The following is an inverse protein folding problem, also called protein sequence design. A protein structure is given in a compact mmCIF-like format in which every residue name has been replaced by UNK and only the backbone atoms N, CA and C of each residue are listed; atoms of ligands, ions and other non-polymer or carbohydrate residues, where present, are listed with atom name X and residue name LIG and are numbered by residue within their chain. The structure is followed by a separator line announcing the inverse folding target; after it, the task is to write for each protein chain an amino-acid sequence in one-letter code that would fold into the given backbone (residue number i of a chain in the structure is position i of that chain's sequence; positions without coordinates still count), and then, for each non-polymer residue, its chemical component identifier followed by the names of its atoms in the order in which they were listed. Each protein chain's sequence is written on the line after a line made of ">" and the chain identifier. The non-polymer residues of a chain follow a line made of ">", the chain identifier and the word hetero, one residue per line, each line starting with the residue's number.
data_IF_496652901197
#
_entry.id   IF_496652901197
#
_cell.length_a   1.000
_cell.length_b   1.000
_cell.length_c   1.000
_cell.angle_alpha   90.00
_cell.angle_beta   90.00
_cell.angle_gamma   90.00
#
_symmetry.space_group_name_H-M   'P 1'
#
loop_
_entity.id
_entity.type
_entity.pdbx_description
1 polymer ?
#
# COMPACT_ATOMS: atom_id res chain seq x y z
N UNK A 1 73.05 -6.79 56.33
CA UNK A 1 72.12 -7.88 56.04
C UNK A 1 71.36 -6.72 55.10
N UNK A 2 70.91 -6.57 53.81
CA UNK A 2 71.49 -7.84 52.68
C UNK A 2 71.80 -6.62 51.88
N UNK A 3 72.70 -6.71 50.58
CA UNK A 3 72.91 -6.12 49.55
C UNK A 3 72.27 -6.58 48.29
N UNK A 4 72.32 -5.51 47.14
CA UNK A 4 72.03 -6.32 45.40
C UNK A 4 71.77 -7.48 45.53
N UNK A 5 70.96 -7.72 44.28
CA UNK A 5 70.89 -7.77 43.08
C UNK A 5 69.84 -7.77 42.44
N UNK A 6 70.06 -7.08 41.01
CA UNK A 6 69.08 -6.74 39.79
C UNK A 6 70.02 -5.77 38.69
N UNK A 7 71.16 -6.21 38.06
CA UNK A 7 71.40 -5.48 37.37
C UNK A 7 70.63 -5.49 35.71
N UNK A 8 71.01 -4.40 34.97
CA UNK A 8 69.87 -4.07 33.72
C UNK A 8 70.32 -5.20 32.91
N UNK A 9 69.88 -5.90 31.71
CA UNK A 9 69.72 -6.74 31.44
C UNK A 9 70.21 -5.70 29.72
N UNK A 10 70.81 -6.34 29.16
CA UNK A 10 71.70 -5.52 27.87
C UNK A 10 70.78 -5.52 26.65
N UNK A 11 71.63 -4.23 25.91
CA UNK A 11 70.65 -4.10 24.54
C UNK A 11 71.61 -4.78 23.82
N UNK A 12 71.20 -5.21 22.83
CA UNK A 12 71.67 -5.83 21.66
C UNK A 12 71.84 -7.50 20.98
N UNK A 13 71.02 -7.92 20.40
CA UNK A 13 70.85 -9.38 19.53
C UNK A 13 69.95 -8.66 18.66
N UNK A 14 70.19 -8.49 17.35
CA UNK A 14 69.75 -8.42 16.05
C UNK A 14 68.92 -9.86 15.69
N UNK A 15 67.87 -9.96 16.52
CA UNK A 15 66.86 -11.30 16.52
C UNK A 15 66.42 -11.19 15.09
N UNK A 16 66.21 -11.60 13.84
CA UNK A 16 64.56 -11.73 13.34
C UNK A 16 63.36 -11.79 14.43
N UNK A 17 62.74 -10.77 14.50
CA UNK A 17 61.94 -10.08 15.00
C UNK A 17 60.36 -11.57 15.18
N UNK A 18 59.82 -12.01 16.42
CA UNK A 18 59.32 -12.93 16.03
C UNK A 18 58.24 -11.68 15.53
N UNK A 19 57.33 -13.07 14.80
CA UNK A 19 55.86 -12.35 13.88
C UNK A 19 54.73 -12.01 15.16
N UNK A 20 54.71 -12.49 16.13
CA UNK A 20 53.93 -11.87 17.29
C UNK A 20 54.36 -10.49 17.68
N UNK A 21 55.99 -10.20 17.94
CA UNK A 21 56.38 -9.41 18.22
C UNK A 21 56.42 -8.20 17.41
N UNK A 22 55.94 -8.23 16.47
CA UNK A 22 55.86 -7.07 15.14
C UNK A 22 54.55 -7.06 14.65
N UNK A 23 53.52 -8.07 15.02
CA UNK A 23 51.91 -7.54 15.13
C UNK A 23 51.65 -6.81 16.50
N UNK A 24 52.35 -7.00 17.41
CA UNK A 24 52.04 -6.32 18.57
C UNK A 24 52.88 -4.88 18.50
N UNK A 25 53.75 -4.86 17.98
CA UNK A 25 54.05 -3.60 17.74
C UNK A 25 53.49 -2.40 16.92
N UNK A 26 52.92 -3.46 16.09
CA UNK A 26 51.81 -2.59 14.69
C UNK A 26 50.69 -2.01 15.21
N UNK A 27 49.89 -3.07 16.51
CA UNK A 27 49.22 -2.49 16.87
C UNK A 27 49.06 -1.48 18.12
N UNK A 28 50.06 -1.66 18.79
CA UNK A 28 50.63 -0.91 19.88
C UNK A 28 51.01 0.98 18.91
N UNK A 29 51.58 1.07 18.20
CA UNK A 29 52.11 2.16 17.52
C UNK A 29 50.25 2.43 16.62
N UNK A 30 49.99 1.76 16.27
CA UNK A 30 48.08 1.80 15.63
C UNK A 30 47.42 2.72 16.94
N UNK A 31 46.82 2.16 18.10
CA UNK A 31 46.59 2.71 19.19
C UNK A 31 47.29 3.87 19.75
N UNK A 32 48.78 4.42 19.79
CA UNK A 32 49.00 5.33 19.94
C UNK A 32 48.63 6.39 19.06
N UNK A 33 48.46 6.25 17.44
CA UNK A 33 48.23 7.18 16.40
C UNK A 33 46.40 7.35 16.83
N UNK A 34 45.80 7.06 17.14
CA UNK A 34 44.40 6.89 17.73
C UNK A 34 44.18 7.58 19.13
N UNK A 35 44.95 7.61 20.38
CA UNK A 35 44.83 8.89 21.31
C UNK A 35 45.65 9.95 20.78
N UNK A 36 46.36 9.71 19.95
CA UNK A 36 47.00 11.21 19.53
C UNK A 36 46.45 12.47 18.75
N UNK A 37 45.35 11.25 17.86
CA UNK A 37 44.43 12.40 16.98
C UNK A 37 43.37 11.43 17.14
N UNK A 38 42.89 11.99 17.90
CA UNK A 38 41.10 11.28 18.29
C UNK A 38 40.07 11.90 17.46
N UNK A 39 40.24 13.62 16.90
CA UNK A 39 39.19 14.39 16.04
C UNK A 39 39.62 13.59 14.60
N UNK A 40 40.44 13.80 13.84
CA UNK A 40 41.15 13.45 12.85
C UNK A 40 40.41 11.82 12.40
N UNK A 41 40.59 11.37 12.93
CA UNK A 41 40.03 9.32 13.24
C UNK A 41 38.70 9.22 13.48
N UNK A 42 38.60 10.03 14.14
CA UNK A 42 36.29 10.14 14.24
C UNK A 42 36.00 10.97 12.64
N UNK A 43 36.60 11.42 12.14
CA UNK A 43 36.09 12.30 10.83
C UNK A 43 36.25 11.18 9.77
N UNK A 44 37.60 10.36 9.80
CA UNK A 44 37.77 9.29 8.79
C UNK A 44 36.61 8.00 8.72
N UNK A 45 36.65 7.58 10.18
CA UNK A 45 35.36 6.87 10.33
C UNK A 45 34.23 6.78 10.16
N UNK A 46 33.49 8.17 10.18
CA UNK A 46 31.81 9.03 9.42
C UNK A 46 31.92 9.08 8.13
N UNK A 47 32.94 9.13 7.68
CA UNK A 47 33.42 9.42 6.03
C UNK A 47 32.96 7.95 5.42
N UNK A 48 33.60 6.92 6.22
CA UNK A 48 33.90 5.56 5.72
C UNK A 48 32.40 5.25 5.95
N UNK A 49 31.46 5.32 6.88
CA UNK A 49 30.39 4.85 7.61
C UNK A 49 29.42 5.72 6.63
N UNK A 50 29.58 6.96 6.05
CA UNK A 50 28.55 7.79 4.90
C UNK A 50 28.79 7.33 3.96
N UNK A 51 29.88 7.12 3.37
CA UNK A 51 30.38 7.23 2.32
C UNK A 51 29.40 5.63 1.85
N UNK A 52 29.69 4.53 2.97
CA UNK A 52 28.43 3.21 2.45
C UNK A 52 27.29 3.06 3.12
N UNK A 53 26.86 4.46 3.73
CA UNK A 53 25.22 4.23 3.70
C UNK A 53 24.72 4.73 2.33
N UNK A 54 25.37 5.88 1.93
CA UNK A 54 24.95 6.64 0.91
C UNK A 54 24.13 5.72 -0.29
N UNK A 55 25.04 4.34 -0.73
CA UNK A 55 24.55 3.98 -1.69
C UNK A 55 23.15 2.96 -1.48
N UNK A 56 23.11 2.55 0.04
CA UNK A 56 22.08 2.09 0.48
C UNK A 56 20.66 2.51 0.70
N UNK A 57 20.86 4.13 0.43
CA UNK A 57 19.82 5.70 0.49
C UNK A 57 19.52 4.80 -0.81
N UNK A 58 19.97 5.03 -2.15
CA UNK A 58 19.66 4.66 -3.44
C UNK A 58 19.36 2.98 -3.48
N UNK A 59 19.06 2.19 -2.78
CA UNK A 59 18.79 0.59 -3.09
C UNK A 59 17.21 1.00 -3.24
N UNK A 60 17.14 0.90 -4.79
CA UNK A 60 15.74 0.44 -5.14
C UNK A 60 15.69 -0.62 -4.17
N UNK A 61 14.57 -0.72 -3.33
CA UNK A 61 14.20 -2.02 -2.33
C UNK A 61 14.01 -3.10 -3.86
N UNK A 62 14.11 -4.21 -3.93
CA UNK A 62 13.50 -5.18 -4.95
C UNK A 62 12.15 -5.70 -3.35
N UNK A 63 11.18 -4.34 -3.17
CA UNK A 63 10.17 -4.55 -3.01
C UNK A 63 9.59 -5.18 -4.31
N UNK A 64 7.63 -5.83 -4.06
CA UNK A 64 7.36 -6.19 -5.09
C UNK A 64 6.37 -5.21 -5.40
N UNK A 65 7.18 -4.12 -6.05
CA UNK A 65 7.01 -3.18 -6.78
C UNK A 65 6.14 -3.70 -7.88
N UNK A 66 4.89 -3.11 -8.61
CA UNK A 66 3.91 -3.73 -9.21
C UNK A 66 4.89 -4.06 -10.39
N UNK A 67 5.25 -5.10 -11.44
CA UNK A 67 5.52 -4.94 -12.55
C UNK A 67 4.58 -4.30 -13.65
N UNK A 68 4.98 -3.32 -14.33
CA UNK A 68 4.59 -3.31 -15.36
C UNK A 68 4.37 -4.30 -15.90
N UNK A 69 2.91 -5.12 -16.78
CA UNK A 69 2.97 -6.05 -17.96
C UNK A 69 3.03 -4.72 -18.83
N UNK A 70 4.06 -5.17 -19.94
CA UNK A 70 3.82 -4.98 -21.19
C UNK A 70 3.74 -5.56 -22.25
N UNK A 71 2.18 -5.72 -22.93
CA UNK A 71 1.70 -6.23 -23.96
C UNK A 71 2.62 -6.26 -25.33
N UNK A 72 2.81 -7.24 -25.63
CA UNK A 72 4.00 -8.30 -26.80
C UNK A 72 5.40 -8.28 -26.13
N UNK A 73 5.82 -8.28 -25.21
CA UNK A 73 7.42 -8.84 -25.00
C UNK A 73 7.21 -10.40 -25.30
N UNK A 74 7.08 -11.14 -25.63
CA UNK A 74 7.36 -12.69 -26.14
C UNK A 74 8.52 -13.31 -24.95
N UNK A 75 7.66 -13.12 -24.24
CA UNK A 75 8.73 -13.94 -23.16
C UNK A 75 7.48 -15.00 -22.86
N UNK A 76 8.17 -16.49 -23.33
CA UNK A 76 7.55 -17.47 -22.55
C UNK A 76 7.62 -17.82 -20.99
N UNK A 77 7.95 -17.25 -20.25
CA UNK A 77 8.49 -17.44 -18.83
C UNK A 77 7.27 -16.76 -17.81
N UNK A 78 6.68 -15.64 -18.57
CA UNK A 78 5.89 -15.10 -17.95
C UNK A 78 4.03 -15.71 -17.54
N UNK A 79 4.25 -15.84 -15.79
CA UNK A 79 2.90 -16.34 -15.89
C UNK A 79 1.37 -15.89 -16.02
N UNK A 80 0.21 -16.11 -16.75
CA UNK A 80 -0.57 -15.57 -17.32
C UNK A 80 -1.09 -15.11 -15.80
N UNK A 81 -1.57 -13.62 -15.96
CA UNK A 81 -2.50 -13.16 -14.89
C UNK A 81 -3.32 -13.86 -14.37
N UNK A 82 -4.06 -13.95 -13.15
CA UNK A 82 -4.99 -14.81 -12.32
C UNK A 82 -6.35 -14.05 -13.27
N UNK A 83 -6.33 -12.66 -13.18
CA UNK A 83 -7.44 -12.04 -12.76
C UNK A 83 -6.81 -10.28 -13.72
N UNK A 84 -7.91 -9.33 -14.20
CA UNK A 84 -7.38 -8.45 -14.33
C UNK A 84 -8.48 -7.15 -13.65
N UNK A 85 -7.84 -6.00 -13.61
CA UNK A 85 -8.68 -5.24 -12.62
C UNK A 85 -8.84 -4.20 -13.10
N UNK A 86 -10.11 -3.69 -13.45
CA UNK A 86 -10.37 -1.93 -13.82
C UNK A 86 -10.70 -1.37 -12.60
N UNK A 87 -10.11 -0.35 -12.45
CA UNK A 87 -10.70 0.61 -11.37
C UNK A 87 -11.75 1.70 -12.06
N UNK A 88 -12.58 2.00 -12.02
CA UNK A 88 -13.20 3.58 -12.29
C UNK A 88 -13.05 4.44 -11.09
N UNK A 89 -12.06 5.38 -10.81
CA UNK A 89 -12.18 6.70 -9.92
C UNK A 89 -13.61 7.22 -9.96
N UNK A 90 -14.48 7.54 -9.71
CA UNK A 90 -15.21 8.99 -9.26
C UNK A 90 -15.01 10.24 -8.08
N UNK A 91 -14.72 11.47 -8.97
CA UNK A 91 -14.62 12.44 -8.14
C UNK A 91 -15.34 13.20 -7.98
N UNK A 92 -16.15 13.44 -6.95
CA UNK A 92 -17.62 14.79 -6.81
C UNK A 92 -17.34 16.17 -6.42
N UNK A 93 -17.71 16.99 -6.86
CA UNK A 93 -17.72 18.00 -5.71
C UNK A 93 -18.63 18.49 -5.55
N UNK A 94 -18.87 18.60 -3.64
CA UNK A 94 -20.47 18.70 -3.20
C UNK A 94 -20.28 20.00 -2.53
N UNK A 95 -20.71 21.25 -3.47
CA UNK A 95 -20.50 22.51 -2.67
C UNK A 95 -21.65 22.49 -1.82
N UNK A 96 -21.53 24.01 -0.33
CA UNK A 96 -22.53 23.94 0.23
C UNK A 96 -23.73 24.15 0.30
N UNK A 97 -24.52 23.88 0.65
CA UNK A 97 -26.02 23.30 0.43
C UNK A 97 -26.64 24.53 0.98
N UNK A 98 -27.95 24.30 0.64
CA UNK A 98 -29.10 25.54 1.04
C UNK A 98 -29.26 25.09 2.54
N UNK A 99 -30.36 25.90 3.13
CA UNK A 99 -30.56 26.00 4.68
C UNK A 99 -32.33 24.72 4.29
N UNK A 100 -32.58 24.43 3.39
CA UNK A 100 -33.30 23.07 3.71
C UNK A 100 -32.64 21.76 3.26
N UNK A 101 -31.73 21.43 2.86
CA UNK A 101 -30.99 20.85 2.72
C UNK A 101 -30.22 19.69 3.94
N UNK A 102 -30.55 18.76 4.64
CA UNK A 102 -29.86 17.78 5.68
C UNK A 102 -28.62 17.34 5.31
N UNK A 103 -27.49 16.93 6.38
CA UNK A 103 -26.10 17.10 5.74
C UNK A 103 -26.01 15.93 5.59
N UNK A 104 -26.54 14.62 5.11
CA UNK A 104 -27.27 13.58 4.65
C UNK A 104 -27.07 13.38 3.13
N UNK A 105 -27.54 14.55 2.42
CA UNK A 105 -28.11 14.59 1.42
C UNK A 105 -27.04 15.28 0.38
N UNK A 106 -26.01 15.59 1.06
CA UNK A 106 -24.59 15.82 0.66
C UNK A 106 -23.57 14.63 0.40
N UNK A 107 -24.47 13.83 0.69
CA UNK A 107 -23.47 12.18 0.20
C UNK A 107 -24.07 11.41 -0.66
N UNK A 108 -25.96 11.80 -0.39
CA UNK A 108 -26.67 11.15 -1.07
C UNK A 108 -26.36 11.20 -2.85
N UNK A 109 -26.47 12.67 -3.01
CA UNK A 109 -26.26 12.37 -4.76
C UNK A 109 -24.66 11.81 -5.30
N UNK A 110 -23.57 12.09 -4.51
CA UNK A 110 -22.40 11.26 -5.24
C UNK A 110 -21.89 9.68 -4.94
N UNK A 111 -23.30 9.60 -3.92
CA UNK A 111 -23.32 7.91 -3.53
C UNK A 111 -24.25 7.42 -4.92
N UNK A 112 -24.95 8.03 -5.29
CA UNK A 112 -26.36 7.62 -6.26
C UNK A 112 -25.52 7.53 -7.76
N UNK A 113 -24.68 7.88 -7.76
CA UNK A 113 -23.90 7.80 -9.05
C UNK A 113 -23.47 6.56 -9.26
N UNK A 114 -22.99 6.20 -8.26
CA UNK A 114 -23.00 4.84 -8.20
C UNK A 114 -23.44 3.94 -8.94
N UNK A 115 -24.49 4.11 -8.53
CA UNK A 115 -25.78 2.95 -9.25
C UNK A 115 -26.00 3.08 -10.72
N UNK A 116 -26.20 4.54 -11.19
CA UNK A 116 -26.29 4.61 -12.43
C UNK A 116 -24.99 4.38 -13.34
N UNK A 117 -23.62 4.24 -12.44
CA UNK A 117 -22.61 3.67 -13.35
C UNK A 117 -22.64 2.15 -13.39
N UNK A 118 -22.92 1.79 -12.69
CA UNK A 118 -23.29 0.11 -12.67
C UNK A 118 -24.54 0.24 -13.53
N UNK A 119 -25.45 0.73 -13.54
CA UNK A 119 -26.53 0.08 -14.88
C UNK A 119 -25.69 0.59 -16.06
N UNK A 120 -25.21 1.39 -16.43
CA UNK A 120 -24.51 1.59 -17.56
C UNK A 120 -23.41 0.47 -18.18
N UNK A 121 -22.24 -0.09 -16.78
CA UNK A 121 -21.67 -0.76 -16.73
C UNK A 121 -22.04 -2.28 -17.35
N UNK A 122 -23.53 -2.92 -16.97
CA UNK A 122 -23.99 -3.95 -16.95
C UNK A 122 -24.85 -4.13 -18.31
N UNK A 123 -25.36 -2.69 -18.84
CA UNK A 123 -26.18 -2.52 -19.88
C UNK A 123 -24.96 -2.30 -20.97
N UNK A 124 -24.27 -2.02 -20.57
CA UNK A 124 -23.11 -2.48 -22.04
C UNK A 124 -23.00 -3.37 -22.91
N UNK A 125 -23.12 -3.27 -24.24
CA UNK A 125 -22.82 -4.32 -24.52
C UNK A 125 -21.92 -4.05 -26.04
N UNK A 126 -20.86 -4.70 -26.15
CA UNK A 126 -19.48 -4.47 -27.18
C UNK A 126 -20.31 -4.42 -28.71
N UNK A 127 -20.44 -3.57 -29.25
CA UNK A 127 -20.91 -3.34 -30.79
C UNK A 127 -19.79 -4.38 -32.08
N UNK A 128 -18.87 -4.66 -31.46
CA UNK A 128 -18.48 -5.43 -32.44
C UNK A 128 -18.62 -6.69 -32.25
N UNK A 129 -18.39 -7.12 -31.19
CA UNK A 129 -18.13 -8.66 -30.27
C UNK A 129 -19.73 -9.06 -29.51
N UNK A 130 -20.40 -7.94 -29.95
CA UNK A 130 -21.96 -8.67 -28.71
C UNK A 130 -21.50 -8.84 -27.55
N UNK A 131 -20.34 -9.12 -26.90
CA UNK A 131 -19.66 -9.52 -25.71
C UNK A 131 -20.62 -8.65 -24.71
N UNK A 132 -21.25 -9.14 -23.25
CA UNK A 132 -22.13 -8.05 -22.26
C UNK A 132 -20.59 -8.42 -21.18
N UNK A 133 -20.90 -7.79 -20.07
CA UNK A 133 -19.82 -8.00 -19.21
C UNK A 133 -19.72 -9.12 -18.52
N UNK A 134 -21.12 -10.03 -18.34
CA UNK A 134 -21.14 -11.58 -17.94
C UNK A 134 -20.11 -12.00 -18.50
N UNK A 135 -19.86 -12.06 -20.09
CA UNK A 135 -19.18 -13.25 -20.43
C UNK A 135 -17.02 -12.88 -20.49
N UNK A 136 -17.23 -11.73 -20.06
CA UNK A 136 -15.72 -11.46 -19.65
C UNK A 136 -15.44 -11.32 -18.39
N UNK A 137 -16.10 -10.91 -17.45
CA UNK A 137 -15.95 -10.52 -16.13
C UNK A 137 -15.63 -11.88 -15.07
N UNK A 138 -14.65 -11.63 -13.92
CA UNK A 138 -14.56 -12.91 -12.81
C UNK A 138 -15.52 -13.36 -12.43
N UNK A 139 -16.12 -14.56 -12.56
CA UNK A 139 -17.45 -14.41 -11.74
C UNK A 139 -17.04 -15.50 -10.47
N UNK A 140 -17.91 -15.17 -9.17
CA UNK A 140 -17.78 -16.15 -7.82
C UNK A 140 -19.22 -16.53 -7.43
N UNK A 141 -19.02 -18.10 -6.92
CA UNK A 141 -19.96 -18.56 -6.60
C UNK A 141 -20.24 -17.95 -5.03
N UNK A 142 -20.92 -18.97 -4.06
CA UNK A 142 -21.23 -18.69 -2.94
C UNK A 142 -20.11 -18.71 -2.28
N UNK A 143 -19.90 -17.20 -1.39
CA UNK A 143 -18.76 -16.87 -0.13
C UNK A 143 -18.99 -18.06 1.06
N UNK A 144 -18.14 -19.11 1.04
CA UNK A 144 -18.53 -19.93 2.29
C UNK A 144 -17.92 -19.50 3.50
N UNK A 145 -17.90 -18.14 4.03
CA UNK A 145 -18.20 -17.45 4.94
C UNK A 145 -19.34 -17.71 6.09
N UNK A 146 -18.69 -18.28 6.98
CA UNK A 146 -19.58 -18.62 8.45
C UNK A 146 -19.67 -17.30 9.15
N UNK A 147 -19.67 -16.24 8.59
CA UNK A 147 -19.87 -15.08 9.16
C UNK A 147 -20.84 -14.14 7.98
N UNK A 148 -22.24 -13.75 8.69
CA UNK A 148 -23.28 -12.85 8.36
C UNK A 148 -22.68 -11.65 7.38
N UNK A 149 -21.52 -11.20 7.62
CA UNK A 149 -21.09 -9.92 7.16
C UNK A 149 -21.13 -10.23 5.70
N UNK A 150 -20.88 -11.01 5.16
CA UNK A 150 -20.36 -11.77 4.06
C UNK A 150 -21.69 -11.16 2.39
N UNK A 151 -23.10 -11.32 3.19
CA UNK A 151 -23.93 -10.78 2.79
C UNK A 151 -23.99 -10.29 1.58
N UNK A 152 -22.78 -8.74 2.01
CA UNK A 152 -22.96 -7.27 1.15
C UNK A 152 -21.45 -7.77 -0.31
N UNK A 153 -21.41 -8.33 -0.42
CA UNK A 153 -20.09 -9.12 -1.27
C UNK A 153 -21.08 -9.80 -2.67
N UNK A 154 -20.53 -9.58 -3.45
CA UNK A 154 -22.02 -10.36 -4.82
C UNK A 154 -21.21 -11.59 -5.00
N UNK A 155 -22.72 -12.63 -4.83
CA UNK A 155 -22.75 -13.75 -4.96
C UNK A 155 -23.06 -14.51 -6.09
N UNK A 156 -22.77 -15.43 -6.91
CA UNK A 156 -23.29 -15.95 -7.94
C UNK A 156 -23.68 -15.08 -9.09
N UNK A 157 -22.67 -13.89 -9.07
CA UNK A 157 -22.19 -12.85 -9.58
C UNK A 157 -21.18 -12.48 -10.47
N UNK A 158 -20.66 -11.56 -11.11
CA UNK A 158 -19.64 -11.08 -11.71
C UNK A 158 -18.93 -10.29 -10.04
N UNK A 159 -17.68 -10.58 -10.24
CA UNK A 159 -17.08 -9.52 -8.73
C UNK A 159 -17.24 -8.38 -9.35
N UNK A 160 -17.71 -7.33 -9.15
CA UNK A 160 -17.80 -6.18 -9.31
C UNK A 160 -18.10 -5.42 -7.59
N UNK A 161 -17.24 -4.95 -7.79
CA UNK A 161 -17.41 -4.03 -6.10
C UNK A 161 -17.44 -2.67 -6.37
N UNK A 162 -18.19 -1.75 -5.74
CA UNK A 162 -19.00 -0.62 -5.46
C UNK A 162 -19.22 -0.21 -4.22
N UNK A 163 -19.57 1.27 -3.89
CA UNK A 163 -20.43 1.70 -3.03
C UNK A 163 -21.81 1.16 -2.92
N UNK A 164 -21.94 0.88 -4.14
CA UNK A 164 -23.84 0.56 -4.10
C UNK A 164 -24.45 -0.58 -3.44
N UNK A 165 -23.07 -1.83 -3.53
CA UNK A 165 -22.92 -3.08 -2.61
C UNK A 165 -23.79 -2.70 -1.34
N UNK A 166 -23.15 -2.19 -0.50
CA UNK A 166 -23.88 -1.61 0.95
C UNK A 166 -25.47 -1.62 0.75
N UNK A 167 -26.08 -1.77 -0.27
CA UNK A 167 -26.93 -1.75 -0.39
C UNK A 167 -28.10 -2.51 -1.30
N UNK A 168 -26.89 -3.62 -1.45
CA UNK A 168 -27.50 -5.03 -2.85
C UNK A 168 -28.13 -4.47 -4.12
N UNK A 169 -26.59 -3.28 -4.37
CA UNK A 169 -27.24 -2.64 -5.55
C UNK A 169 -28.56 -2.34 -6.06
N UNK A 170 -30.01 -1.80 -4.59
CA UNK A 170 -31.00 -1.34 -4.86
C UNK A 170 -30.88 -0.09 -4.28
N UNK A 171 -31.65 0.38 -5.35
CA UNK A 171 -31.79 1.71 -5.58
C UNK A 171 -32.98 2.41 -4.22
N UNK A 172 -34.14 1.52 -4.32
CA UNK A 172 -34.49 1.44 -3.27
C UNK A 172 -34.42 1.52 -1.56
N UNK A 173 -33.50 0.60 -1.68
CA UNK A 173 -33.27 0.66 -0.02
C UNK A 173 -32.04 1.66 0.41
N UNK A 174 -31.35 2.12 -0.66
CA UNK A 174 -30.79 3.12 -0.80
C UNK A 174 -31.59 4.45 -0.44
N UNK A 175 -32.13 4.84 -1.40
CA UNK A 175 -33.29 5.72 -1.24
C UNK A 175 -33.99 5.67 0.59
N UNK A 176 -34.06 5.05 0.84
CA UNK A 176 -35.10 4.54 2.56
C UNK A 176 -33.92 4.71 3.71
N UNK A 177 -33.02 4.68 3.18
CA UNK A 177 -31.98 4.35 3.79
C UNK A 177 -31.69 6.16 4.94
N UNK A 178 -32.58 6.31 5.79
CA UNK A 178 -32.58 7.62 6.78
C UNK A 178 -30.90 8.03 7.70
N UNK A 179 -29.79 6.86 7.41
CA UNK A 179 -28.52 6.86 7.97
C UNK A 179 -27.31 5.83 7.46
N UNK A 180 -26.89 6.96 5.70
CA UNK A 180 -26.12 6.54 4.59
C UNK A 180 -24.80 6.24 5.89
N UNK A 181 -24.50 7.42 6.23
CA UNK A 181 -23.12 6.91 7.35
C UNK A 181 -23.12 6.07 7.88
N UNK A 182 -24.01 6.24 8.87
CA UNK A 182 -23.78 4.19 9.71
C UNK A 182 -23.69 3.13 9.37
N UNK A 183 -24.19 3.28 7.95
CA UNK A 183 -24.34 2.21 7.30
C UNK A 183 -23.27 2.09 6.57
N UNK A 184 -22.37 2.67 5.73
CA UNK A 184 -21.03 2.74 5.84
C UNK A 184 -20.03 2.30 6.95
N UNK A 185 -20.04 3.17 8.07
CA UNK A 185 -19.32 2.91 9.15
C UNK A 185 -19.23 1.67 9.96
N UNK A 186 -20.34 1.21 9.50
CA UNK A 186 -20.47 0.01 10.47
C UNK A 186 -19.79 -1.19 9.75
N UNK A 187 -19.79 -0.97 8.68
CA UNK A 187 -18.77 -2.11 7.58
C UNK A 187 -17.36 -1.88 7.81
N UNK A 188 -16.80 -0.84 8.12
CA UNK A 188 -15.64 -0.04 8.73
C UNK A 188 -14.81 -0.45 9.94
N UNK A 189 -13.69 -1.63 9.54
CA UNK A 189 -12.77 -1.71 10.60
C UNK A 189 -11.68 -1.03 11.30
N UNK A 190 -11.99 -0.25 12.59
CA UNK A 190 -10.44 0.29 12.85
C UNK A 190 -9.23 -0.28 13.06
N UNK A 191 -9.14 -1.70 13.12
CA UNK A 191 -7.77 -2.24 12.99
C UNK A 191 -7.21 -2.34 11.94
N UNK A 192 -5.74 -1.12 12.74
CA UNK A 192 -4.66 -0.85 11.75
C UNK A 192 -4.04 -2.06 10.85
N UNK A 193 -4.30 -1.88 9.83
CA UNK A 193 -3.66 -2.94 9.06
C UNK A 193 -4.81 -3.97 7.97
N UNK A 194 -5.85 -3.60 8.60
CA UNK A 194 -6.88 -4.87 7.78
C UNK A 194 -7.59 -3.91 7.07
N UNK A 195 -7.67 -4.31 6.07
CA UNK A 195 -8.78 -3.50 4.75
C UNK A 195 -9.99 -3.78 5.18
N UNK A 196 -11.03 -3.30 5.49
CA UNK A 196 -12.32 -3.31 5.84
C UNK A 196 -13.23 -3.50 4.92
N UNK A 197 -14.27 -4.16 4.99
CA UNK A 197 -15.22 -4.20 3.84
C UNK A 197 -15.52 -3.25 3.04
N UNK A 198 -15.97 -2.27 3.78
CA UNK A 198 -16.17 -0.75 3.50
C UNK A 198 -14.94 -0.06 2.51
N UNK A 199 -14.10 -0.19 2.59
CA UNK A 199 -12.73 0.12 2.08
C UNK A 199 -12.78 -1.28 0.73
N UNK A 200 -12.95 -2.01 0.76
CA UNK A 200 -12.92 -2.91 -0.59
C UNK A 200 -14.13 -2.67 -1.58
N UNK A 201 -15.38 -1.89 -0.95
CA UNK A 201 -16.34 -1.63 -1.82
C UNK A 201 -15.91 -0.05 -2.18
N UNK A 202 -15.14 0.44 -1.72
CA UNK A 202 -14.91 1.89 -2.46
C UNK A 202 -13.71 2.51 -3.04
N UNK A 203 -12.71 0.92 -3.01
CA UNK A 203 -11.83 0.67 -3.74
C UNK A 203 -11.01 1.68 -3.15
N UNK A 204 -10.57 2.32 -2.00
CA UNK A 204 -9.91 3.25 -1.25
C UNK A 204 -10.19 3.26 0.16
N UNK A 205 -9.10 3.82 0.60
CA UNK A 205 -9.34 3.94 2.17
C UNK A 205 -10.47 4.87 2.52
N UNK A 206 -11.21 4.78 3.29
CA UNK A 206 -12.47 5.41 3.79
C UNK A 206 -12.14 7.05 4.66
N UNK A 207 -11.11 7.15 4.73
CA UNK A 207 -10.19 8.27 5.36
C UNK A 207 -9.89 9.23 4.09
N UNK A 208 -9.54 9.10 2.75
CA UNK A 208 -9.35 9.40 1.43
C UNK A 208 -10.37 9.62 0.73
N UNK A 209 -11.49 8.91 0.70
CA UNK A 209 -13.36 9.16 0.30
C UNK A 209 -13.76 10.46 0.50
N UNK A 210 -13.42 11.22 1.40
CA UNK A 210 -13.73 12.45 2.13
C UNK A 210 -14.77 12.54 2.90
N UNK A 211 -15.82 11.21 2.90
CA UNK A 211 -16.61 10.64 3.34
C UNK A 211 -16.21 10.63 5.29
N UNK A 212 -16.99 11.41 6.05
CA UNK A 212 -16.35 11.24 8.17
C UNK A 212 -17.61 10.79 8.63
N UNK A 213 -17.42 9.99 9.58
CA UNK A 213 -18.07 9.37 10.50
C UNK A 213 -18.92 10.48 11.34
N UNK A 214 -18.41 11.77 11.50
CA UNK A 214 -19.14 12.76 12.53
C UNK A 214 -18.91 14.04 11.54
N UNK A 215 -19.48 14.85 10.90
CA UNK A 215 -19.21 15.80 9.84
C UNK A 215 -20.31 17.07 10.58
N UNK A 216 -19.58 17.98 11.48
CA UNK A 216 -19.70 18.99 12.17
C UNK A 216 -19.93 19.98 11.28
N UNK A 217 -19.39 20.27 10.07
CA UNK A 217 -19.45 21.58 9.46
C UNK A 217 -19.90 21.56 8.24
N UNK A 218 -21.18 22.00 7.48
CA UNK A 218 -20.90 22.61 6.36
C UNK A 218 -20.28 23.33 5.63
N UNK A 219 -19.45 22.42 4.58
CA UNK A 219 -18.15 22.94 3.68
C UNK A 219 -18.56 22.30 2.80
N UNK A 220 -17.60 23.22 1.57
CA UNK A 220 -17.25 22.12 0.25
C UNK A 220 -16.93 20.82 0.83
N UNK A 221 -16.68 19.81 0.08
CA UNK A 221 -16.11 18.59 0.15
C UNK A 221 -16.26 18.03 -0.77
N UNK A 222 -14.94 16.97 -1.34
CA UNK A 222 -14.54 16.22 -2.50
C UNK A 222 -14.65 14.97 -1.82
N UNK A 223 -16.20 14.52 -2.66
CA UNK A 223 -15.78 12.90 -2.27
C UNK A 223 -15.46 11.72 -3.32
N UNK A 224 -14.48 11.19 -2.92
CA UNK A 224 -14.37 10.34 -3.95
C UNK A 224 -14.24 8.81 -3.77
N UNK A 225 -14.67 7.62 -4.60
CA UNK A 225 -14.73 6.56 -4.74
C UNK A 225 -14.29 5.97 -5.78
N UNK A 226 -14.10 4.37 -5.92
CA UNK A 226 -13.98 3.75 -6.85
C UNK A 226 -14.93 2.50 -7.26
N UNK A 227 -15.18 2.06 -8.80
CA UNK A 227 -16.01 1.35 -8.86
C UNK A 227 -14.96 0.32 -9.60
N UNK A 228 -15.05 -0.84 -8.94
CA UNK A 228 -13.71 -2.09 -9.62
C UNK A 228 -14.19 -2.91 -9.75
N UNK A 229 -13.74 -3.92 -10.86
CA UNK A 229 -14.54 -4.27 -12.24
C UNK A 229 -13.08 -5.34 -12.06
N UNK A 230 -13.42 -6.97 -12.02
CA UNK A 230 -12.76 -7.59 -12.22
C UNK A 230 -13.02 -8.71 -13.39
N UNK A 231 -12.12 -8.97 -14.46
CA UNK A 231 -12.06 -9.75 -15.72
C UNK A 231 -11.25 -10.81 -15.37
N UNK A 232 -11.50 -11.96 -16.20
CA UNK A 232 -11.15 -13.56 -16.51
C UNK A 232 -9.75 -13.43 -17.23
N UNK A 233 -10.60 -12.77 -17.91
CA UNK A 233 -9.85 -12.74 -19.59
C UNK A 233 -9.37 -11.01 -20.11
N UNK A 234 -8.45 -10.82 -20.59
CA UNK A 234 -7.66 -9.49 -21.49
C UNK A 234 -8.37 -8.99 -22.75
N UNK A 235 -8.96 -8.03 -23.01
CA UNK A 235 -9.33 -8.03 -24.43
C UNK A 235 -8.51 -6.85 -25.10
N UNK A 236 -7.43 -7.97 -25.72
CA UNK A 236 -6.31 -6.42 -26.67
C UNK A 236 -7.01 -6.03 -27.57
N UNK A 237 -8.21 -6.17 -28.00
CA UNK A 237 -8.82 -6.10 -29.32
C UNK A 237 -9.55 -5.13 -29.04
N UNK A 238 -10.25 -4.12 -27.54
CA UNK A 238 -11.11 -3.48 -27.83
C UNK A 238 -10.64 -1.70 -27.99
#
# INVERSE_FOLDING_TARGET
>A
MVRRSGEPHKRGVKGKQSLPEKVATFYYTLGLFCITYPICILILASLVIVSSWLPLVNFPFPGKAPQVWQAGQNSTDTPEPFCYVQQVVMRVAVLPWESDLTLGDAFRAPLYEAFQLLDIIRNYQDTNTSKTLGHVCLHIEASRSRHDRSNILPQYNCLVLSPANLWHQDVLQFSQDNSILTTVFNHHSIQKGKTSIAEMLFGMNLFETGIKRYPIRNRQRIIQYAVTLFFKEYDIQA
#
